data_IF_263157860965
#
_entry.id   IF_263157860965
#
_cell.length_a   1.000
_cell.length_b   1.000
_cell.length_c   1.000
_cell.angle_alpha   90.00
_cell.angle_beta   90.00
_cell.angle_gamma   90.00
#
_symmetry.space_group_name_H-M   'P 1'
#
loop_
_entity.id
_entity.type
_entity.pdbx_description
1 polymer ?
#
# COMPACT_ATOMS: atom_id res chain seq x y z
N UNK A 1 -25.81 12.55 -35.38
CA UNK A 1 -26.68 12.47 -34.03
C UNK A 1 -26.52 10.92 -33.86
N UNK A 2 -25.09 10.96 -32.89
CA UNK A 2 -24.68 9.80 -32.42
C UNK A 2 -25.21 9.43 -30.58
N UNK A 3 -25.78 8.64 -30.09
CA UNK A 3 -26.59 8.35 -28.68
C UNK A 3 -24.67 8.14 -28.02
N UNK A 4 -24.44 8.95 -27.30
CA UNK A 4 -23.70 8.91 -26.25
C UNK A 4 -23.96 8.23 -25.34
N UNK A 5 -24.75 6.93 -25.41
CA UNK A 5 -24.82 6.07 -23.92
C UNK A 5 -24.14 4.58 -23.76
N UNK A 6 -22.57 5.41 -23.23
CA UNK A 6 -21.51 4.10 -22.94
C UNK A 6 -22.59 3.94 -21.38
N UNK A 7 -23.50 2.97 -21.39
CA UNK A 7 -23.47 2.68 -19.58
C UNK A 7 -22.65 2.12 -19.26
N UNK A 8 -21.82 2.45 -18.37
CA UNK A 8 -21.04 1.84 -17.37
C UNK A 8 -21.56 1.04 -16.38
N UNK A 9 -21.63 -0.38 -17.70
CA UNK A 9 -22.14 -1.60 -16.83
C UNK A 9 -21.03 -1.70 -15.51
N UNK A 10 -21.86 -1.36 -14.46
CA UNK A 10 -20.82 -1.40 -13.19
C UNK A 10 -20.88 -3.29 -12.98
N UNK A 11 -19.95 -3.66 -13.36
CA UNK A 11 -19.58 -5.30 -13.26
C UNK A 11 -20.70 -5.37 -11.74
N UNK A 12 -21.56 -6.44 -11.64
CA UNK A 12 -22.19 -6.70 -10.29
C UNK A 12 -21.14 -7.91 -9.01
N UNK A 13 -20.05 -8.52 -10.04
CA UNK A 13 -18.84 -8.95 -9.79
C UNK A 13 -17.95 -7.98 -8.90
N UNK A 14 -17.82 -6.63 -9.55
CA UNK A 14 -16.24 -5.43 -9.01
C UNK A 14 -17.18 -5.33 -7.82
N UNK A 15 -18.46 -4.55 -7.61
CA UNK A 15 -19.28 -4.08 -6.75
C UNK A 15 -19.40 -5.85 -5.41
N UNK A 16 -19.20 -6.94 -5.81
CA UNK A 16 -19.67 -7.92 -5.03
C UNK A 16 -18.11 -7.85 -3.90
N UNK A 17 -16.80 -7.77 -4.95
CA UNK A 17 -15.47 -7.43 -4.66
C UNK A 17 -14.99 -6.29 -3.66
N UNK A 18 -15.53 -5.12 -3.62
CA UNK A 18 -15.51 -3.87 -3.28
C UNK A 18 -16.04 -4.33 -1.75
N UNK A 19 -17.63 -4.72 -1.70
CA UNK A 19 -18.50 -5.32 -0.27
C UNK A 19 -17.57 -6.03 0.03
N UNK A 20 -17.08 -7.54 -0.20
CA UNK A 20 -16.59 -8.06 0.62
C UNK A 20 -15.25 -7.77 1.07
N UNK A 21 -14.53 -7.00 0.53
CA UNK A 21 -13.05 -6.28 0.45
C UNK A 21 -13.40 -5.10 1.92
N UNK A 22 -14.29 -5.10 2.02
CA UNK A 22 -15.00 -3.97 2.63
C UNK A 22 -14.57 -4.83 4.28
N UNK A 23 -16.21 -5.42 4.34
CA UNK A 23 -16.04 -6.70 5.61
C UNK A 23 -14.69 -7.20 6.07
N UNK A 24 -13.41 -7.02 5.13
CA UNK A 24 -12.11 -7.05 6.07
C UNK A 24 -11.45 -5.84 6.01
N UNK A 25 -12.28 -4.63 6.11
CA UNK A 25 -11.49 -3.68 6.24
C UNK A 25 -10.63 -3.10 8.19
N UNK A 26 -11.70 -4.30 8.77
CA UNK A 26 -10.97 -4.48 10.10
C UNK A 26 -11.18 -5.84 10.76
N UNK A 27 -9.70 -6.35 10.85
CA UNK A 27 -9.66 -7.34 11.19
C UNK A 27 -10.07 -7.92 12.39
N UNK A 28 -10.71 -9.36 12.59
CA UNK A 28 -11.59 -9.81 13.57
C UNK A 28 -11.14 -10.00 15.11
N UNK A 29 -10.02 -10.26 14.28
CA UNK A 29 -8.82 -10.26 16.03
C UNK A 29 -7.84 -9.57 16.37
N UNK A 30 -8.29 -8.22 15.71
CA UNK A 30 -7.53 -6.97 16.34
C UNK A 30 -6.66 -6.92 17.76
N UNK A 31 -7.38 -7.16 18.27
CA UNK A 31 -6.68 -7.20 19.90
C UNK A 31 -6.03 -8.17 19.84
N UNK A 32 -6.14 -9.42 19.57
CA UNK A 32 -5.11 -10.43 19.81
C UNK A 32 -4.06 -10.34 18.98
N UNK A 33 -4.09 -9.71 17.55
CA UNK A 33 -2.97 -9.57 16.88
C UNK A 33 -2.17 -8.07 17.17
N UNK A 34 -2.78 -7.49 17.91
CA UNK A 34 -1.69 -6.30 18.53
C UNK A 34 -1.18 -6.75 19.74
N UNK A 35 -1.73 -7.24 20.41
CA UNK A 35 -1.05 -7.23 22.08
C UNK A 35 -0.28 -8.77 21.72
N UNK A 36 0.34 -9.33 20.42
CA UNK A 36 1.09 -10.87 20.12
C UNK A 36 2.03 -10.03 18.98
N UNK A 37 1.61 -10.09 17.59
CA UNK A 37 1.85 -9.78 16.93
C UNK A 37 2.85 -8.52 16.27
N UNK A 38 1.56 -7.93 16.59
CA UNK A 38 2.23 -6.39 16.34
C UNK A 38 3.01 -5.80 17.07
N UNK A 39 2.95 -5.71 18.33
CA UNK A 39 3.63 -5.43 19.06
C UNK A 39 4.88 -5.68 18.93
N UNK A 40 5.61 -7.13 19.09
CA UNK A 40 6.24 -7.93 18.86
C UNK A 40 7.17 -6.90 17.29
N UNK A 41 6.59 -7.14 16.48
CA UNK A 41 6.98 -6.24 15.23
C UNK A 41 7.64 -4.58 15.18
N UNK A 42 6.97 -4.47 16.46
CA UNK A 42 6.88 -2.84 17.10
C UNK A 42 8.56 -3.05 17.80
N UNK A 43 8.13 -3.91 18.84
CA UNK A 43 9.63 -4.10 19.72
C UNK A 43 10.73 -4.45 18.56
N UNK A 44 10.79 -5.47 17.84
CA UNK A 44 12.24 -6.44 16.97
C UNK A 44 12.09 -6.07 15.73
N UNK A 45 11.28 -5.29 15.44
CA UNK A 45 11.52 -4.92 13.82
C UNK A 45 10.52 -5.89 12.82
N UNK A 46 9.91 -5.20 12.07
CA UNK A 46 9.04 -5.79 10.89
C UNK A 46 10.20 -6.42 9.92
N UNK A 47 11.16 -5.70 9.91
CA UNK A 47 12.16 -6.18 8.18
C UNK A 47 13.37 -7.23 9.35
N UNK A 48 13.84 -7.58 8.01
CA UNK A 48 14.77 -8.71 8.01
C UNK A 48 15.61 -7.70 8.24
N UNK A 49 16.68 -8.59 9.07
CA UNK A 49 18.13 -7.60 9.33
C UNK A 49 18.98 -7.45 8.01
N UNK A 50 19.17 -6.62 7.93
CA UNK A 50 20.06 -6.17 6.87
C UNK A 50 21.65 -5.93 7.03
N UNK A 51 22.50 -5.78 5.98
CA UNK A 51 23.59 -5.83 6.38
C UNK A 51 24.01 -4.30 6.53
N UNK A 52 24.67 -3.30 7.50
CA UNK A 52 24.76 -2.18 8.51
C UNK A 52 25.83 -1.61 7.29
N UNK A 53 26.34 -2.06 5.77
CA UNK A 53 27.43 -1.16 5.23
C UNK A 53 26.26 -0.65 3.76
N UNK A 54 25.27 -0.32 4.56
CA UNK A 54 24.78 0.49 2.56
C UNK A 54 24.46 2.20 2.68
N UNK A 55 24.97 2.93 2.24
CA UNK A 55 24.26 4.13 1.71
C UNK A 55 22.96 4.15 1.81
N UNK A 56 22.54 4.44 2.30
CA UNK A 56 20.95 4.17 2.16
C UNK A 56 20.20 5.35 1.69
N UNK A 57 20.55 6.07 0.76
CA UNK A 57 19.99 7.42 0.22
C UNK A 57 19.58 7.03 -1.18
N UNK A 58 20.20 5.91 -2.10
CA UNK A 58 19.55 5.80 -3.28
C UNK A 58 18.44 4.99 -3.56
N UNK A 59 17.24 5.09 -4.08
CA UNK A 59 16.56 4.97 -4.40
C UNK A 59 16.02 3.31 -5.18
N UNK A 60 17.29 3.03 -6.17
CA UNK A 60 17.22 1.61 -6.35
C UNK A 60 17.67 0.81 -5.13
N UNK A 61 18.68 1.07 -4.37
CA UNK A 61 18.72 0.06 -3.53
C UNK A 61 17.88 -0.07 -2.41
N UNK A 62 17.03 0.94 -2.15
CA UNK A 62 15.85 0.63 -1.28
C UNK A 62 15.12 -0.03 -1.85
N UNK A 63 14.42 0.01 -2.97
CA UNK A 63 13.16 -0.61 -4.30
C UNK A 63 13.75 -2.34 -3.99
N UNK A 64 15.16 -2.70 -4.47
CA UNK A 64 16.16 -3.50 -4.44
C UNK A 64 15.97 -4.57 -3.03
N UNK A 65 16.28 -4.10 -2.29
CA UNK A 65 15.97 -4.00 -0.77
C UNK A 65 14.22 -4.49 -0.07
N UNK A 66 13.35 -3.75 -0.32
CA UNK A 66 12.19 -3.97 -0.35
C UNK A 66 11.91 -5.16 -1.12
N UNK A 67 12.11 -5.54 -2.61
CA UNK A 67 11.81 -6.53 -3.20
C UNK A 67 12.70 -8.03 -2.70
N UNK A 68 13.48 -7.92 -1.74
CA UNK A 68 14.11 -8.72 -1.61
C UNK A 68 13.75 -9.38 -0.50
N UNK A 69 12.83 -8.88 0.71
CA UNK A 69 12.44 -9.22 1.47
C UNK A 69 11.21 -9.90 2.00
N UNK A 70 10.24 -9.37 0.62
CA UNK A 70 9.42 -9.72 0.65
C UNK A 70 9.55 -11.45 0.01
N UNK A 71 10.38 -11.74 -0.65
CA UNK A 71 10.59 -13.24 -1.06
C UNK A 71 11.41 -14.21 -0.16
N UNK A 72 11.99 -13.63 1.03
CA UNK A 72 12.28 -14.40 2.26
C UNK A 72 11.41 -14.82 3.15
N UNK A 73 11.03 -13.91 3.63
CA UNK A 73 9.69 -14.36 4.60
C UNK A 73 9.12 -15.75 4.49
N UNK A 74 9.06 -16.35 5.71
CA UNK A 74 8.18 -17.71 5.35
C UNK A 74 6.87 -17.44 6.53
N UNK A 75 7.27 -16.75 7.54
CA UNK A 75 5.89 -16.83 8.35
C UNK A 75 5.01 -15.69 7.13
N UNK A 76 3.23 -16.76 7.58
CA UNK A 76 2.66 -15.85 6.49
C UNK A 76 1.62 -14.41 6.65
N UNK A 77 2.14 -14.63 8.22
CA UNK A 77 0.94 -13.20 8.73
C UNK A 77 2.50 -11.71 8.63
N UNK A 78 3.58 -12.28 8.92
CA UNK A 78 4.27 -11.12 8.69
C UNK A 78 5.13 -10.69 6.99
N UNK A 79 5.19 -12.09 6.25
CA UNK A 79 4.90 -12.25 4.97
C UNK A 79 3.70 -11.10 4.38
N UNK A 80 2.76 -10.89 4.79
CA UNK A 80 1.40 -10.55 4.39
C UNK A 80 2.01 -8.78 4.67
N UNK A 81 2.21 -8.79 6.02
CA UNK A 81 2.49 -7.40 6.23
C UNK A 81 3.41 -6.83 5.47
N UNK A 82 4.72 -7.36 5.31
CA UNK A 82 6.02 -7.30 4.98
C UNK A 82 5.39 -6.72 3.49
N UNK A 83 4.82 -7.29 2.59
CA UNK A 83 3.88 -7.35 1.36
C UNK A 83 3.59 -5.81 1.05
N UNK A 84 2.59 -5.97 2.33
CA UNK A 84 1.82 -4.59 1.84
C UNK A 84 2.78 -3.37 2.29
N UNK A 85 3.97 -3.31 3.11
CA UNK A 85 4.69 -1.82 3.35
C UNK A 85 5.73 -2.27 1.80
N UNK A 86 6.08 -3.16 1.48
CA UNK A 86 7.20 -3.25 0.31
C UNK A 86 6.40 -2.70 -1.07
N UNK A 87 5.39 -3.30 -1.22
CA UNK A 87 4.53 -2.65 -2.23
C UNK A 87 3.91 -1.40 -2.13
N UNK A 88 3.86 -0.38 -1.02
CA UNK A 88 3.29 0.79 -1.17
C UNK A 88 5.17 1.21 -1.17
N UNK A 89 6.38 1.33 -1.03
CA UNK A 89 7.26 1.53 -1.15
C UNK A 89 7.88 1.39 -2.23
N UNK A 90 7.76 0.59 -2.83
CA UNK A 90 8.26 0.31 -4.12
C UNK A 90 7.10 1.18 -5.63
N UNK A 91 5.89 1.21 -5.04
CA UNK A 91 5.25 2.11 -5.72
C UNK A 91 6.16 3.73 -5.78
N UNK A 92 6.47 4.09 -4.30
CA UNK A 92 7.00 5.48 -4.06
C UNK A 92 8.35 5.96 -4.73
N UNK A 93 9.25 4.75 -4.36
CA UNK A 93 10.04 4.55 -5.33
C UNK A 93 10.56 4.43 -6.71
N UNK A 94 9.58 4.39 -7.45
CA UNK A 94 8.82 3.84 -8.75
C UNK A 94 8.63 5.93 -8.88
N UNK A 95 7.81 6.45 -8.41
CA UNK A 95 7.45 7.77 -8.75
C UNK A 95 8.45 8.60 -8.34
N UNK A 96 9.36 8.36 -7.31
CA UNK A 96 10.76 9.32 -7.08
C UNK A 96 11.62 8.93 -8.22
N UNK A 97 12.01 7.88 -8.80
CA UNK A 97 12.65 7.32 -9.79
C UNK A 97 12.41 7.76 -11.13
N UNK A 98 10.82 7.78 -11.16
CA UNK A 98 9.88 8.26 -12.54
C UNK A 98 10.69 9.93 -12.92
N UNK A 99 10.08 10.68 -11.40
CA UNK A 99 10.68 12.13 -11.33
C UNK A 99 12.06 12.30 -11.98
N UNK A 100 13.00 11.93 -11.33
CA UNK A 100 14.35 11.82 -11.58
C UNK A 100 14.60 11.20 -13.20
N UNK A 101 14.15 10.50 -13.72
CA UNK A 101 14.32 10.24 -14.80
C UNK A 101 13.79 11.16 -15.81
N UNK A 102 12.80 11.86 -15.38
CA UNK A 102 11.82 13.06 -16.22
C UNK A 102 12.32 14.40 -16.23
N UNK A 103 13.58 14.72 -15.15
CA UNK A 103 14.37 15.98 -14.46
C UNK A 103 15.39 15.85 -14.94
N UNK A 104 16.25 14.77 -15.55
CA UNK A 104 17.11 14.56 -15.59
C UNK A 104 17.15 14.99 -17.18
N UNK A 105 16.58 15.17 -17.81
CA UNK A 105 16.60 14.94 -19.61
C UNK A 105 16.96 16.72 -20.14
N UNK A 106 17.06 16.06 -21.49
CA UNK A 106 17.33 17.33 -22.22
C UNK A 106 16.20 17.74 -22.69
N UNK A 107 15.64 19.29 -22.59
CA UNK A 107 14.50 19.73 -22.50
C UNK A 107 14.05 19.74 -23.99
N UNK A 108 14.87 19.66 -24.75
CA UNK A 108 14.50 19.48 -26.52
C UNK A 108 14.28 18.40 -27.15
N UNK A 109 14.62 17.32 -26.30
CA UNK A 109 14.43 15.90 -26.73
C UNK A 109 12.41 15.08 -26.56
N UNK A 110 12.00 15.23 -27.96
CA UNK A 110 10.52 14.48 -27.62
C UNK A 110 10.74 13.09 -27.72
N UNK A 111 10.65 13.05 -26.41
CA UNK A 111 10.28 11.54 -25.80
C UNK A 111 8.81 11.52 -25.26
N UNK A 112 8.53 9.94 -25.53
CA UNK A 112 7.01 9.86 -24.91
C UNK A 112 6.91 9.62 -23.22
N UNK A 113 5.41 9.48 -22.96
CA UNK A 113 5.36 9.04 -21.69
C UNK A 113 5.88 7.88 -21.14
N UNK A 114 6.03 7.12 -22.22
CA UNK A 114 5.82 5.79 -22.01
C UNK A 114 7.55 5.19 -22.25
N UNK A 115 8.28 5.69 -22.78
CA UNK A 115 9.61 5.59 -22.26
C UNK A 115 9.96 6.10 -21.50
N UNK A 116 9.78 7.22 -20.78
CA UNK A 116 10.42 7.68 -19.54
C UNK A 116 9.55 6.31 -17.86
N UNK A 117 8.63 5.63 -18.60
CA UNK A 117 8.34 4.92 -17.40
C UNK A 117 9.22 3.72 -17.44
N UNK A 118 9.35 3.28 -18.94
CA UNK A 118 10.28 1.81 -19.32
C UNK A 118 11.43 2.07 -18.78
N UNK A 119 11.84 3.10 -18.91
CA UNK A 119 13.49 3.79 -18.64
C UNK A 119 13.60 3.96 -17.04
N UNK A 120 12.32 4.30 -16.28
CA UNK A 120 12.49 3.98 -15.00
C UNK A 120 12.45 2.89 -13.76
N UNK A 121 11.70 2.34 -14.15
CA UNK A 121 11.52 0.28 -14.67
C UNK A 121 12.95 -0.22 -14.64
N UNK A 122 13.33 -0.03 -15.73
CA UNK A 122 14.88 -0.92 -16.30
C UNK A 122 16.11 -0.33 -15.33
N UNK A 123 16.22 1.04 -15.06
CA UNK A 123 16.98 1.48 -13.82
C UNK A 123 16.89 0.78 -12.58
N UNK A 124 15.79 0.61 -12.39
CA UNK A 124 15.26 -0.45 -10.73
C UNK A 124 15.66 -1.71 -11.38
N UNK A 125 15.40 -2.15 -12.24
CA UNK A 125 15.56 -3.68 -12.58
C UNK A 125 16.79 -4.27 -12.28
N UNK A 126 17.74 -3.21 -13.40
CA UNK A 126 19.06 -3.35 -13.80
C UNK A 126 20.25 -3.15 -12.48
N UNK A 127 19.37 -2.94 -11.38
CA UNK A 127 20.55 -2.58 -10.00
C UNK A 127 19.80 -3.59 -9.16
N UNK A 128 18.67 -4.07 -9.38
CA UNK A 128 18.24 -5.72 -8.48
C UNK A 128 19.25 -6.94 -9.18
N UNK A 129 19.09 -6.84 -10.83
CA UNK A 129 19.21 -8.02 -11.33
C UNK A 129 21.02 -8.11 -11.79
N UNK A 130 21.83 -8.60 -11.01
CA UNK A 130 23.47 -7.88 -11.35
C UNK A 130 23.84 -8.98 -12.98
N UNK A 131 22.99 -9.47 -13.40
CA UNK A 131 22.95 -9.84 -14.73
C UNK A 131 22.05 -10.01 -15.74
N UNK A 132 21.79 -8.42 -15.05
CA UNK A 132 20.91 -7.49 -16.24
C UNK A 132 21.04 -7.65 -17.96
N UNK A 133 22.35 -7.20 -17.76
CA UNK A 133 22.83 -6.57 -19.38
C UNK A 133 23.24 -8.29 -20.56
N UNK A 134 23.16 -9.55 -19.47
CA UNK A 134 22.84 -10.69 -19.90
C UNK A 134 21.87 -11.30 -20.24
N UNK A 135 20.90 -11.22 -19.70
CA UNK A 135 19.87 -11.47 -19.85
C UNK A 135 18.89 -11.05 -20.55
N UNK A 136 18.12 -12.69 -21.48
CA UNK A 136 17.33 -12.05 -22.71
C UNK A 136 16.32 -11.30 -22.56
N UNK A 137 15.68 -10.78 -23.72
CA UNK A 137 14.62 -9.52 -23.83
C UNK A 137 13.37 -10.26 -23.69
N UNK A 138 13.07 -11.37 -23.67
CA UNK A 138 12.14 -11.97 -23.31
C UNK A 138 11.62 -12.04 -21.69
N UNK A 139 12.68 -12.55 -21.17
CA UNK A 139 13.05 -12.64 -19.77
C UNK A 139 13.06 -10.99 -19.26
N UNK A 140 13.39 -10.40 -19.65
CA UNK A 140 13.47 -9.08 -18.91
C UNK A 140 11.58 -8.27 -19.06
N UNK A 141 11.10 -8.87 -19.76
CA UNK A 141 9.98 -8.26 -20.12
C UNK A 141 9.05 -8.99 -19.24
N UNK A 142 9.11 -10.14 -18.77
CA UNK A 142 8.52 -10.83 -17.66
C UNK A 142 9.06 -9.86 -16.54
N UNK A 143 10.21 -9.85 -16.03
CA UNK A 143 10.55 -8.89 -14.93
C UNK A 143 10.42 -7.71 -15.01
N UNK A 144 9.61 -6.92 -15.98
CA UNK A 144 9.12 -5.48 -15.81
C UNK A 144 7.67 -6.12 -15.60
N UNK A 145 6.89 -6.94 -16.43
CA UNK A 145 5.72 -7.18 -16.06
C UNK A 145 5.27 -7.52 -14.97
N UNK A 146 6.27 -8.31 -13.83
CA UNK A 146 6.03 -8.60 -12.57
C UNK A 146 6.34 -7.12 -11.93
N UNK A 147 7.15 -6.65 -12.05
CA UNK A 147 7.42 -5.46 -11.52
C UNK A 147 6.07 -4.10 -11.24
N UNK A 148 5.88 -4.23 -12.71
CA UNK A 148 5.00 -3.62 -12.79
C UNK A 148 3.43 -4.10 -12.23
N UNK A 149 3.10 -5.22 -11.87
CA UNK A 149 1.87 -5.88 -11.13
C UNK A 149 1.78 -5.24 -9.67
N UNK A 150 3.31 -5.68 -9.46
CA UNK A 150 3.51 -5.56 -7.88
C UNK A 150 3.51 -4.04 -7.51
N UNK A 151 4.13 -2.96 -8.25
CA UNK A 151 4.08 -1.79 -8.13
C UNK A 151 2.66 -1.14 -8.14
N UNK A 152 1.66 -1.77 -8.98
CA UNK A 152 0.01 -1.25 -9.57
C UNK A 152 -0.82 -1.78 -8.14
N UNK A 153 -0.19 -2.64 -7.23
CA UNK A 153 -0.72 -2.98 -6.21
C UNK A 153 -0.34 -2.00 -5.11
N UNK A 154 0.81 -1.38 -5.19
CA UNK A 154 1.21 -0.49 -4.10
C UNK A 154 0.39 0.98 -4.69
N UNK A 155 0.39 1.47 -5.49
CA UNK A 155 -0.58 2.29 -6.33
C UNK A 155 -2.08 2.33 -5.73
N UNK A 156 -2.60 0.69 -5.52
CA UNK A 156 -4.29 0.75 -5.49
C UNK A 156 -4.14 0.18 -3.44
N UNK A 157 -3.19 0.15 -2.78
CA UNK A 157 -3.04 0.82 -1.24
C UNK A 157 -2.55 2.10 -1.03
N UNK A 158 -1.76 2.35 -1.95
CA UNK A 158 -1.42 3.83 -1.27
C UNK A 158 -2.90 5.18 -1.65
N UNK A 159 -3.96 4.31 -2.72
CA UNK A 159 -5.27 5.04 -2.59
C UNK A 159 -6.16 4.72 -1.90
N UNK A 160 -6.45 3.72 -1.52
CA UNK A 160 -6.74 3.46 -0.10
C UNK A 160 -6.27 4.08 1.15
N UNK A 161 -5.43 4.03 1.75
CA UNK A 161 -4.49 5.20 2.50
C UNK A 161 -5.03 6.72 2.46
N UNK A 162 -5.00 6.91 1.16
CA UNK A 162 -5.69 8.69 0.79
C UNK A 162 -6.69 8.62 1.69
N UNK A 163 -7.66 7.61 1.42
CA UNK A 163 -9.35 7.89 1.89
C UNK A 163 -8.82 7.18 3.20
N UNK A 164 -8.84 6.02 4.16
CA UNK A 164 -8.80 5.37 5.26
C UNK A 164 -8.17 5.66 6.13
N UNK A 165 -7.19 6.75 5.87
CA UNK A 165 -5.66 7.05 6.61
C UNK A 165 -4.59 5.46 6.63
N UNK A 166 -3.38 5.56 7.06
CA UNK A 166 -2.05 4.35 6.71
C UNK A 166 -2.33 3.29 7.38
N UNK A 167 -3.21 3.51 8.46
CA UNK A 167 -3.50 2.50 9.13
C UNK A 167 -4.23 1.08 8.85
N UNK A 168 -5.32 1.68 7.56
CA UNK A 168 -5.66 0.19 7.10
C UNK A 168 -4.86 -0.80 6.43
N UNK A 169 -3.43 -0.56 5.98
CA UNK A 169 -2.29 -0.96 5.83
C UNK A 169 -1.95 -2.04 7.00
N UNK A 170 -2.33 -1.83 8.35
CA UNK A 170 -2.38 -2.78 9.47
C UNK A 170 -3.64 -3.01 9.86
N UNK A 171 -4.62 -2.67 10.00
CA UNK A 171 -5.42 -3.38 10.35
C UNK A 171 -6.15 -4.39 9.76
N UNK A 172 -6.24 -4.23 8.30
CA UNK A 172 -7.49 -5.12 7.49
C UNK A 172 -6.66 -6.58 7.40
N UNK A 173 -7.67 -7.31 7.36
CA UNK A 173 -7.65 -8.97 7.05
C UNK A 173 -7.09 -9.33 5.58
N UNK A 174 -6.56 -10.40 5.80
CA UNK A 174 -5.65 -10.90 4.43
C UNK A 174 -6.94 -11.23 3.32
N UNK A 175 -8.19 -11.03 3.43
CA UNK A 175 -9.25 -10.90 2.48
C UNK A 175 -9.03 -9.83 1.74
N UNK A 176 -8.47 -8.85 2.37
CA UNK A 176 -8.62 -7.78 2.09
C UNK A 176 -7.22 -7.65 0.68
N UNK A 177 -6.15 -7.91 1.86
CA UNK A 177 -4.90 -8.29 0.84
C UNK A 177 -5.01 -9.17 -0.65
N UNK A 178 -6.05 -10.61 -0.27
CA UNK A 178 -6.01 -11.06 -1.52
C UNK A 178 -7.22 -9.91 -2.62
N UNK A 179 -7.79 -9.12 -2.32
CA UNK A 179 -8.60 -8.61 -3.69
C UNK A 179 -7.15 -7.75 -3.78
N UNK A 180 -6.87 -7.13 -3.11
CA UNK A 180 -5.92 -5.92 -3.76
C UNK A 180 -4.86 -6.45 -4.61
N UNK A 181 -4.18 -7.73 -4.63
CA UNK A 181 -3.46 -8.38 -5.27
C UNK A 181 -4.15 -9.05 -6.37
N UNK A 182 -5.25 -9.17 -6.52
CA UNK A 182 -6.13 -9.51 -8.00
C UNK A 182 -5.79 -8.71 -9.37
N UNK A 183 -5.51 -9.19 -9.93
CA UNK A 183 -5.37 -8.90 -11.56
C UNK A 183 -6.56 -7.89 -11.63
N UNK A 184 -7.62 -8.37 -11.83
CA UNK A 184 -8.90 -7.63 -12.04
C UNK A 184 -9.38 -6.34 -11.40
N UNK A 185 -8.47 -6.49 -10.21
CA UNK A 185 -8.66 -5.49 -9.16
C UNK A 185 -8.51 -4.11 -9.19
N UNK A 186 -8.72 -3.66 -9.99
CA UNK A 186 -8.44 -1.65 -10.50
C UNK A 186 -8.77 -0.67 -9.60
N UNK A 187 -7.74 0.53 -9.86
CA UNK A 187 -8.17 1.82 -8.70
C UNK A 187 -9.69 2.26 -8.92
N UNK A 188 -10.40 1.69 -10.07
CA UNK A 188 -12.13 2.33 -9.60
C UNK A 188 -12.93 1.16 -8.40
N UNK A 189 -12.07 -0.29 -8.50
CA UNK A 189 -12.89 -0.88 -7.25
C UNK A 189 -12.51 -0.51 -5.61
N UNK A 190 -11.26 0.12 -6.29
CA UNK A 190 -10.49 0.56 -5.11
C UNK A 190 -11.19 1.63 -3.94
N UNK A 191 -12.10 2.69 -5.18
CA UNK A 191 -12.53 3.89 -5.16
C UNK A 191 -13.95 3.62 -4.38
N UNK A 192 -14.37 2.23 -5.22
CA UNK A 192 -15.86 1.82 -4.79
C UNK A 192 -15.78 1.20 -3.31
N UNK A 193 -14.84 0.46 -3.07
CA UNK A 193 -14.37 0.15 -1.34
C UNK A 193 -14.50 1.37 -0.89
N UNK A 194 -13.51 2.29 -0.79
CA UNK A 194 -13.53 3.54 -0.01
C UNK A 194 -14.84 4.16 0.57
N UNK A 195 -15.66 4.40 -0.77
CA UNK A 195 -16.97 5.22 -0.71
C UNK A 195 -17.73 4.00 0.27
N UNK A 196 -17.44 2.21 -0.17
CA UNK A 196 -18.27 1.72 0.81
C UNK A 196 -18.53 1.57 2.21
N UNK A 197 -16.93 1.84 2.24
CA UNK A 197 -15.98 1.69 3.98
C UNK A 197 -16.81 3.58 4.75
N UNK A 198 -16.76 4.13 3.77
CA UNK A 198 -16.47 5.33 4.73
C UNK A 198 -17.83 5.65 4.66
N UNK A 199 -19.07 4.84 3.93
CA UNK A 199 -20.39 5.61 4.32
C UNK A 199 -21.36 4.40 4.48
N UNK A 200 -20.92 3.43 5.37
CA UNK A 200 -21.22 2.39 5.42
C UNK A 200 -20.62 1.53 7.29
N UNK A 201 -19.67 2.15 7.14
CA UNK A 201 -18.89 2.05 8.00
C UNK A 201 -17.64 2.90 8.55
N UNK A 202 -18.33 4.25 8.89
CA UNK A 202 -17.60 5.65 8.78
C UNK A 202 -16.23 5.54 10.44
N UNK A 203 -16.67 4.28 11.17
CA UNK A 203 -15.93 4.68 11.87
C UNK A 203 -14.41 3.57 11.88
N UNK A 204 -14.56 3.09 10.43
CA UNK A 204 -13.09 2.87 10.11
C UNK A 204 -11.87 3.38 10.11
N UNK A 205 -12.15 4.41 9.62
CA UNK A 205 -11.00 5.58 9.59
C UNK A 205 -10.48 6.22 11.17
N UNK A 206 -11.49 6.39 11.86
CA UNK A 206 -10.50 6.48 13.71
C UNK A 206 -9.99 5.39 13.76
N UNK A 207 -10.55 4.07 13.12
CA UNK A 207 -9.41 3.13 13.82
C UNK A 207 -8.10 3.22 13.38
N UNK A 208 -8.31 3.42 11.36
CA UNK A 208 -7.25 3.56 10.90
C UNK A 208 -5.96 4.64 11.61
N UNK A 209 -6.40 5.54 11.90
CA UNK A 209 -5.52 6.73 12.56
C UNK A 209 -4.92 6.37 13.82
N UNK A 210 -5.57 5.02 14.48
CA UNK A 210 -5.09 4.94 15.83
C UNK A 210 -3.72 4.17 15.46
N UNK A 211 -3.42 3.54 14.37
CA UNK A 211 -2.36 2.65 13.72
C UNK A 211 -1.69 3.32 12.68
N UNK A 212 -1.83 4.95 12.79
CA UNK A 212 -0.98 5.47 11.77
C UNK A 212 0.56 5.50 12.08
N UNK A 213 1.21 5.89 13.71
CA UNK A 213 2.10 5.70 13.79
C UNK A 213 3.00 4.58 13.46
N UNK A 214 2.62 3.28 13.79
CA UNK A 214 3.34 1.58 13.21
C UNK A 214 3.26 1.83 11.80
N UNK A 215 2.46 2.57 11.19
CA UNK A 215 3.07 2.36 9.75
C UNK A 215 3.99 3.05 9.13
N UNK A 216 4.03 4.35 9.76
CA UNK A 216 5.25 5.40 9.79
C UNK A 216 6.37 4.90 10.32
N UNK A 217 6.50 3.65 11.73
CA UNK A 217 8.01 2.95 12.02
C UNK A 217 8.13 1.90 10.92
N UNK A 218 6.98 1.43 10.22
CA UNK A 218 7.65 0.23 9.69
C UNK A 218 8.04 0.86 7.99
N UNK A 219 7.32 1.78 7.57
CA UNK A 219 7.47 2.34 6.38
C UNK A 219 9.29 3.40 6.82
N UNK A 220 9.84 3.53 7.68
CA UNK A 220 11.23 3.97 8.11
C UNK A 220 12.06 2.55 8.16
N UNK A 221 11.36 1.51 7.83
CA UNK A 221 12.21 0.12 8.70
C UNK A 221 12.83 0.01 10.14
N UNK A 222 12.40 1.18 11.05
CA UNK A 222 12.51 1.49 12.42
C UNK A 222 11.99 0.34 13.33
N UNK A 223 11.87 0.83 14.56
CA UNK A 223 11.66 0.10 15.97
C UNK A 223 10.96 1.43 16.76
N UNK A 224 9.81 0.25 17.03
CA UNK A 224 9.01 1.82 18.48
C UNK A 224 10.73 1.88 20.09
N UNK A 225 10.38 2.71 20.00
CA UNK A 225 10.90 2.72 21.25
C UNK A 225 10.25 2.57 22.65
N UNK A 226 10.65 1.85 23.69
CA UNK A 226 10.32 1.16 24.78
C UNK A 226 9.17 2.11 25.25
N UNK A 227 8.98 3.38 25.50
CA UNK A 227 7.90 4.39 26.59
C UNK A 227 7.33 4.62 25.03
N UNK A 228 7.45 5.00 23.96
CA UNK A 228 7.05 4.91 22.21
C UNK A 228 5.66 3.95 22.38
N UNK A 229 6.15 2.95 22.79
CA UNK A 229 5.47 1.69 22.70
C UNK A 229 4.22 1.15 23.14
N UNK A 230 5.04 1.25 24.46
CA UNK A 230 3.90 1.70 25.66
C UNK A 230 2.74 2.31 26.12
N UNK A 231 2.95 3.67 25.53
CA UNK A 231 2.23 4.86 25.83
C UNK A 231 1.55 4.65 24.40
N UNK A 232 1.63 4.41 23.14
CA UNK A 232 0.96 3.78 22.10
C UNK A 232 -0.10 2.90 22.14
N UNK A 233 0.46 1.62 22.95
CA UNK A 233 -0.52 0.56 23.40
C UNK A 233 -1.50 0.82 24.19
N UNK A 234 -0.93 1.21 25.46
CA UNK A 234 -1.86 1.62 26.94
C UNK A 234 -3.03 2.91 26.30
N UNK A 235 -2.47 3.66 25.13
CA UNK A 235 -3.32 4.59 24.32
C UNK A 235 -4.31 4.22 23.93
N UNK A 236 -4.68 2.60 23.18
CA UNK A 236 -5.64 2.62 22.58
C UNK A 236 -7.01 2.48 23.54
N UNK A 237 -8.23 3.07 22.94
CA UNK A 237 -9.14 2.86 23.41
C UNK A 237 -10.23 1.54 22.89
N UNK A 238 -9.93 0.18 23.90
CA UNK A 238 -10.42 -0.53 23.21
C UNK A 238 -11.92 -1.19 23.03
N UNK A 239 -12.45 -0.38 23.82
CA UNK A 239 -13.88 -0.16 23.66
C UNK A 239 -14.29 0.16 22.40
N UNK A 240 -14.04 1.58 22.19
CA UNK A 240 -14.26 1.96 20.83
C UNK A 240 -13.79 1.39 19.58
N UNK A 241 -13.02 0.56 19.87
CA UNK A 241 -12.02 -0.36 18.79
C UNK A 241 -13.22 -1.81 18.37
N UNK A 242 -13.37 -2.73 19.71
CA UNK A 242 -14.44 -3.67 19.69
C UNK A 242 -15.65 -2.98 19.64
N UNK A 243 -16.37 -1.58 19.49
CA UNK A 243 -17.90 -1.23 18.95
C UNK A 243 -17.39 -1.11 17.72
N UNK A 244 -16.71 -0.66 17.27
CA UNK A 244 -16.22 -0.65 15.70
C UNK A 244 -16.29 -2.32 15.03
N UNK A 245 -15.44 -3.27 14.92
CA UNK A 245 -15.64 -4.46 15.57
C UNK A 245 -17.06 -4.64 15.58
N UNK A 246 -17.49 -4.79 16.11
CA UNK A 246 -19.31 -5.22 16.71
C UNK A 246 -19.99 -4.55 15.16
N UNK A 247 -19.67 -3.64 15.07
CA UNK A 247 -20.32 -2.97 13.90
C UNK A 247 -20.20 -3.45 12.39
N UNK A 248 -19.16 -3.76 12.29
CA UNK A 248 -18.55 -4.89 11.32
C UNK A 248 -19.37 -5.99 10.81
N UNK A 249 -20.08 -6.27 12.07
CA UNK A 249 -20.09 -7.62 11.73
C UNK A 249 -21.99 -7.65 11.34
N UNK A 250 -22.66 -6.34 11.73
CA UNK A 250 -23.97 -5.97 11.17
C UNK A 250 -23.93 -5.98 9.96
N UNK A 251 -25.58 -6.10 9.43
CA UNK A 251 -25.64 -5.56 8.06
C UNK A 251 -25.13 -3.99 8.18
N UNK A 252 -24.63 -3.71 7.01
CA UNK A 252 -23.95 -2.41 6.72
C UNK A 252 -25.49 -1.41 6.82
N UNK A 253 -25.94 -0.56 7.92
CA UNK A 253 -26.98 0.41 7.41
C UNK A 253 -26.59 1.52 6.52
N UNK A 254 -28.31 1.80 5.85
CA UNK A 254 -28.18 2.91 4.95
C UNK A 254 -27.49 4.51 5.69
N UNK A 255 -26.03 4.77 4.89
CA UNK A 255 -26.03 5.78 5.02
C UNK A 255 -26.95 7.14 5.05
N UNK A 256 -27.02 7.88 6.22
CA UNK A 256 -27.90 9.32 6.60
C UNK A 256 -27.29 10.10 5.53
N UNK A 257 -25.87 10.67 5.17
CA UNK A 257 -25.49 11.23 3.86
C UNK A 257 -24.59 10.50 3.06
N UNK A 258 -24.32 10.86 1.93
CA UNK A 258 -23.66 10.06 0.95
C UNK A 258 -22.71 10.69 0.71
N UNK A 259 -21.37 10.59 1.35
CA UNK A 259 -20.14 11.29 0.87
C UNK A 259 -19.24 10.91 -0.39
N UNK A 260 -19.44 12.04 -1.39
CA UNK A 260 -18.48 11.34 -2.40
C UNK A 260 -16.90 11.84 -2.05
N UNK A 261 -16.08 11.14 -2.50
CA UNK A 261 -14.49 11.17 -2.59
C UNK A 261 -13.94 11.61 -3.66
N UNK A 262 -13.05 12.65 -3.48
CA UNK A 262 -12.41 12.95 -4.60
C UNK A 262 -11.21 11.90 -4.53
N UNK A 263 -11.07 12.14 -6.48
CA UNK A 263 -9.86 10.78 -6.89
C UNK A 263 -8.70 11.92 -6.35
N UNK A 264 -7.92 11.16 -5.90
CA UNK A 264 -6.36 11.44 -5.50
C UNK A 264 -5.75 11.61 -6.93
N UNK A 265 -5.07 13.10 -6.83
CA UNK A 265 -3.80 13.41 -7.71
C UNK A 265 -2.80 12.07 -7.57
N UNK A 266 -2.42 11.66 -8.35
CA UNK A 266 -0.81 10.86 -8.31
C UNK A 266 0.01 11.37 -7.71
N UNK A 267 0.19 12.85 -7.30
CA UNK A 267 1.51 13.11 -6.44
C UNK A 267 1.20 13.28 -5.09
N UNK A 268 -0.09 12.99 -4.88
CA UNK A 268 -0.88 13.26 -3.25
C UNK A 268 -0.67 11.59 -2.31
N UNK A 269 -0.58 10.48 -3.75
CA UNK A 269 -0.70 9.28 -3.27
C UNK A 269 0.25 8.63 -1.94
N UNK A 270 1.33 9.06 -2.22
CA UNK A 270 2.60 9.04 -1.39
C UNK A 270 3.33 9.58 -0.41
N UNK A 271 2.68 11.19 -0.02
CA UNK A 271 2.82 11.79 0.70
C UNK A 271 3.05 11.02 2.05
N UNK A 272 1.97 10.69 2.68
CA UNK A 272 2.75 9.99 4.09
C UNK A 272 3.85 9.04 3.84
N UNK A 273 4.04 8.48 2.75
CA UNK A 273 5.30 7.66 2.80
C UNK A 273 6.34 8.96 2.91
N UNK A 274 6.55 10.18 1.91
CA UNK A 274 7.59 11.14 1.95
C UNK A 274 7.94 11.77 3.35
N UNK A 275 6.17 11.98 4.35
CA UNK A 275 6.98 12.76 5.53
C UNK A 275 7.03 11.27 6.24
N UNK A 276 6.77 9.82 6.51
CA UNK A 276 7.57 8.84 7.15
C UNK A 276 8.86 8.84 7.11
N UNK A 277 9.20 9.55 5.73
CA UNK A 277 10.59 9.10 5.51
C UNK A 277 11.81 10.21 5.56
N UNK A 278 11.20 11.38 6.48
CA UNK A 278 11.81 12.91 6.14
C UNK A 278 12.06 13.36 4.68
N UNK A 279 11.37 13.00 3.83
CA UNK A 279 11.80 13.77 2.28
C UNK A 279 10.72 14.93 2.13
N UNK A 280 10.81 16.23 2.20
CA UNK A 280 10.28 17.43 1.54
C UNK A 280 10.37 17.33 -0.25
#
# INVERSE_FOLDING_TARGET
>A
MFDDRRRFEIGLENIAYAVRAGYAAIRPDLRTFTNGILYRWLEKGLWPPTSIYANEDEIWRQCSMDMMHVRIEKDSETKIMLRRVAQIRMYYWYEEQEKKTRESRDPTALVSGNDIRIKAIDTILQQYYINWDIIKDSSRDKLRKNFEAEKDVGKKWCQLVHYLSAGILVICDKKMDSQMNKKDFSSNDVYALAIFVINCYSGVSDVCQCFDAVVSIFIQKGLAKEDELHNWHDGLDWDLLQGRLQQMKEPPEQPVAWYQLTKPTENELTNYIRKALGRN
#
